data_IF_545859781764
#
_entry.id   IF_545859781764
#
_cell.length_a   1.000
_cell.length_b   1.000
_cell.length_c   1.000
_cell.angle_alpha   90.00
_cell.angle_beta   90.00
_cell.angle_gamma   90.00
#
_symmetry.space_group_name_H-M   'P 1'
#
loop_
_entity.id
_entity.type
_entity.pdbx_description
1 polymer ?
#
# COMPACT_ATOMS: atom_id res chain seq x y z
N UNK A 1 13.88 -15.51 14.00
CA UNK A 1 14.29 -15.01 14.80
C UNK A 1 16.04 -15.10 14.14
N UNK A 2 16.73 -14.23 13.94
CA UNK A 2 17.96 -14.55 13.40
C UNK A 2 19.03 -15.39 14.10
N UNK A 3 19.49 -16.27 13.74
CA UNK A 3 20.46 -17.47 14.61
C UNK A 3 21.92 -16.22 15.01
N UNK A 4 22.56 -16.26 15.83
CA UNK A 4 23.78 -15.51 16.17
C UNK A 4 24.74 -16.02 14.97
N UNK A 5 24.93 -16.96 14.02
CA UNK A 5 25.94 -17.49 13.00
C UNK A 5 24.96 -16.44 12.09
N UNK A 6 23.73 -15.97 11.38
CA UNK A 6 23.37 -15.65 10.26
C UNK A 6 23.80 -13.91 10.61
N UNK A 7 23.36 -13.45 11.59
CA UNK A 7 23.81 -12.27 12.05
C UNK A 7 25.38 -11.64 11.58
N UNK A 8 26.35 -13.09 12.16
CA UNK A 8 27.63 -12.49 11.53
C UNK A 8 27.96 -13.02 9.79
N UNK A 9 27.06 -13.52 9.61
CA UNK A 9 27.31 -13.89 7.96
C UNK A 9 26.68 -12.82 7.38
N UNK A 10 25.75 -12.28 7.45
CA UNK A 10 24.95 -11.14 7.09
C UNK A 10 26.29 -9.93 6.88
N UNK A 11 26.91 -9.81 8.44
CA UNK A 11 28.24 -8.86 8.42
C UNK A 11 29.33 -9.23 7.16
N UNK A 12 29.99 -10.72 6.95
CA UNK A 12 31.03 -10.31 6.27
C UNK A 12 30.59 -10.66 4.79
N UNK A 13 29.14 -10.44 4.98
CA UNK A 13 28.96 -10.29 3.29
C UNK A 13 28.44 -9.34 2.79
N UNK A 14 28.27 -8.03 3.82
CA UNK A 14 28.13 -6.79 3.95
C UNK A 14 26.85 -6.69 2.99
N UNK A 15 25.80 -7.98 3.62
CA UNK A 15 24.44 -7.56 3.58
C UNK A 15 23.77 -6.88 4.15
N UNK A 16 24.10 -6.72 5.45
CA UNK A 16 23.76 -6.32 7.11
C UNK A 16 23.75 -4.56 6.96
N UNK A 17 22.53 -3.68 7.45
CA UNK A 17 22.58 -2.39 7.78
C UNK A 17 23.48 -1.79 8.45
N UNK A 18 23.51 -0.57 8.21
CA UNK A 18 24.85 -0.02 8.99
C UNK A 18 24.86 -0.06 10.72
N UNK A 19 23.51 0.10 10.71
CA UNK A 19 23.29 0.18 12.28
C UNK A 19 23.89 -1.55 12.70
N UNK A 20 23.29 -2.04 12.44
CA UNK A 20 23.25 -3.74 12.21
C UNK A 20 25.18 -4.30 12.49
N UNK A 21 26.02 -3.50 11.33
CA UNK A 21 27.26 -3.91 11.19
C UNK A 21 27.61 -3.37 12.27
N UNK A 22 27.74 -2.23 12.88
CA UNK A 22 28.51 -1.35 14.26
C UNK A 22 28.03 -2.09 15.67
N UNK A 23 26.24 -2.83 15.63
CA UNK A 23 26.28 -3.67 16.58
C UNK A 23 26.89 -4.88 16.67
N UNK A 24 27.22 -5.70 15.43
CA UNK A 24 27.90 -7.13 15.22
C UNK A 24 29.25 -6.84 15.63
N UNK A 25 29.74 -5.41 15.72
CA UNK A 25 30.81 -5.06 15.33
C UNK A 25 31.40 -5.00 17.29
N UNK A 26 30.31 -4.07 17.89
CA UNK A 26 30.40 -4.35 19.35
C UNK A 26 30.20 -5.71 19.48
N UNK A 27 29.57 -6.37 19.48
CA UNK A 27 29.42 -8.06 19.70
C UNK A 27 30.65 -8.58 19.77
N UNK A 28 31.19 -8.89 18.38
CA UNK A 28 32.30 -9.24 18.31
C UNK A 28 33.56 -8.90 19.36
N UNK A 29 33.97 -7.50 19.64
CA UNK A 29 34.50 -7.06 20.64
C UNK A 29 34.27 -7.46 21.81
N UNK A 30 33.12 -7.58 22.36
CA UNK A 30 32.55 -7.91 23.77
C UNK A 30 32.00 -8.75 24.25
N UNK A 31 32.08 -9.84 23.14
CA UNK A 31 31.88 -11.40 23.51
C UNK A 31 32.44 -12.24 22.96
N UNK A 32 33.42 -12.96 24.08
CA UNK A 32 34.62 -13.96 23.17
C UNK A 32 34.01 -15.14 22.51
N UNK A 33 32.32 -15.63 22.37
CA UNK A 33 31.74 -16.55 21.99
C UNK A 33 31.26 -16.01 20.41
N UNK A 34 31.13 -15.00 20.30
CA UNK A 34 31.59 -14.14 19.13
C UNK A 34 32.50 -14.14 18.68
N UNK A 35 33.59 -13.62 19.08
CA UNK A 35 34.90 -13.64 18.33
C UNK A 35 35.29 -14.92 17.63
N UNK A 36 35.29 -16.22 18.71
CA UNK A 36 35.77 -17.41 17.95
C UNK A 36 34.32 -18.04 16.94
N UNK A 37 33.69 -17.61 17.23
CA UNK A 37 32.44 -17.91 15.66
C UNK A 37 32.98 -16.63 14.74
N UNK A 38 33.09 -15.74 14.92
CA UNK A 38 33.53 -15.07 14.05
C UNK A 38 35.10 -15.53 13.03
N UNK A 39 36.02 -15.99 13.78
CA UNK A 39 37.28 -16.07 13.35
C UNK A 39 36.88 -17.52 12.42
N UNK A 40 36.38 -18.64 12.75
CA UNK A 40 35.64 -19.79 12.47
C UNK A 40 35.17 -19.60 11.22
N UNK A 41 33.90 -18.34 11.00
CA UNK A 41 33.34 -18.51 9.67
C UNK A 41 34.29 -17.60 8.66
N UNK A 42 35.26 -16.94 8.94
CA UNK A 42 36.31 -16.38 8.48
C UNK A 42 37.16 -17.33 7.97
N UNK A 43 37.37 -18.33 8.56
CA UNK A 43 38.27 -19.52 8.22
C UNK A 43 37.32 -20.27 7.05
N UNK A 44 36.80 -20.44 6.95
CA UNK A 44 35.52 -21.36 6.27
C UNK A 44 35.71 -20.56 5.03
N UNK A 45 35.02 -19.13 4.72
CA UNK A 45 35.17 -18.17 3.73
C UNK A 45 36.41 -18.39 3.14
N UNK A 46 37.20 -18.38 3.53
CA UNK A 46 38.75 -18.55 3.21
C UNK A 46 38.98 -19.21 2.09
N UNK A 47 38.63 -20.37 2.90
CA UNK A 47 38.85 -21.69 2.20
C UNK A 47 38.09 -21.88 0.94
N UNK A 48 36.50 -21.75 1.14
CA UNK A 48 35.74 -21.73 -0.22
C UNK A 48 36.20 -20.27 -1.18
N UNK A 49 36.61 -19.54 -0.97
CA UNK A 49 37.39 -18.53 -1.77
C UNK A 49 38.87 -19.25 -2.63
N UNK A 50 39.78 -20.02 -1.70
CA UNK A 50 40.37 -20.87 -2.41
C UNK A 50 40.09 -22.31 -2.99
N UNK A 51 38.52 -22.76 -3.50
CA UNK A 51 38.25 -23.10 -4.27
C UNK A 51 37.60 -22.55 -5.21
N UNK A 52 38.66 -23.32 -6.29
CA UNK A 52 38.75 -22.49 -8.10
C UNK A 52 37.32 -22.94 -8.58
N UNK A 53 36.88 -22.15 -8.91
CA UNK A 53 34.94 -22.10 -9.70
C UNK A 53 35.11 -23.31 -10.65
N UNK A 54 34.59 -24.31 -10.71
CA UNK A 54 34.43 -24.74 -12.06
C UNK A 54 33.94 -23.73 -12.92
N UNK A 55 34.20 -24.15 -14.14
CA UNK A 55 33.24 -23.06 -15.22
C UNK A 55 32.44 -24.24 -15.59
N UNK A 56 30.93 -24.06 -15.39
CA UNK A 56 30.00 -25.00 -16.10
C UNK A 56 29.59 -25.10 -16.89
N UNK A 57 29.36 -26.32 -17.73
CA UNK A 57 29.31 -26.87 -18.85
C UNK A 57 28.65 -25.68 -19.97
N UNK A 58 29.26 -26.44 -21.36
CA UNK A 58 28.61 -24.89 -22.60
C UNK A 58 27.36 -24.75 -22.55
N UNK A 59 26.53 -26.38 -22.10
CA UNK A 59 25.00 -25.97 -22.21
C UNK A 59 24.15 -25.96 -20.70
N UNK A 60 24.80 -25.76 -19.95
CA UNK A 60 24.11 -25.57 -18.59
C UNK A 60 23.31 -24.10 -18.62
N UNK A 61 23.96 -22.50 -19.12
CA UNK A 61 23.27 -21.85 -19.48
C UNK A 61 21.87 -22.28 -20.19
N UNK A 62 22.23 -22.60 -21.62
CA UNK A 62 21.04 -23.40 -22.16
C UNK A 62 19.93 -23.59 -21.66
N UNK A 63 20.03 -24.91 -20.84
CA UNK A 63 19.16 -25.97 -20.31
C UNK A 63 18.48 -24.91 -19.15
N UNK A 64 19.34 -23.86 -18.24
CA UNK A 64 18.79 -23.19 -17.24
C UNK A 64 17.32 -22.25 -18.01
N UNK A 65 18.13 -21.68 -18.94
CA UNK A 65 17.34 -20.42 -19.56
C UNK A 65 16.58 -20.81 -20.50
N UNK A 66 16.25 -22.05 -21.11
CA UNK A 66 15.37 -23.30 -21.41
C UNK A 66 13.72 -23.18 -20.58
N UNK A 67 14.61 -24.16 -19.58
CA UNK A 67 13.63 -23.86 -18.42
C UNK A 67 12.96 -22.57 -17.77
N UNK A 68 13.62 -21.95 -17.54
CA UNK A 68 12.90 -20.55 -16.96
C UNK A 68 11.96 -19.93 -18.04
N UNK A 69 12.16 -20.22 -19.25
CA UNK A 69 11.05 -19.79 -20.35
C UNK A 69 10.25 -20.70 -20.38
N UNK A 70 10.04 -21.55 -19.64
CA UNK A 70 8.84 -22.16 -19.60
C UNK A 70 7.96 -21.79 -18.32
N UNK A 71 8.23 -20.79 -17.62
CA UNK A 71 8.18 -20.27 -17.00
C UNK A 71 6.79 -19.10 -17.11
N UNK A 72 5.64 -18.95 -16.83
CA UNK A 72 4.75 -18.05 -16.84
C UNK A 72 5.44 -16.92 -16.31
N UNK A 73 5.74 -15.65 -16.82
CA UNK A 73 6.83 -14.12 -16.55
C UNK A 73 5.34 -14.32 -15.12
N UNK A 74 5.73 -13.56 -14.38
CA UNK A 74 4.83 -12.88 -13.67
C UNK A 74 3.86 -11.88 -14.20
N UNK A 75 2.39 -12.09 -14.58
CA UNK A 75 1.94 -11.25 -14.89
C UNK A 75 0.98 -10.61 -13.51
N UNK A 76 1.56 -9.45 -14.17
CA UNK A 76 0.58 -8.79 -13.06
C UNK A 76 -1.19 -9.15 -13.33
N UNK A 77 -1.56 -9.26 -11.69
CA UNK A 77 -2.93 -9.83 -11.85
C UNK A 77 -3.72 -8.69 -11.72
N UNK A 78 -3.92 -8.00 -12.83
CA UNK A 78 -5.13 -7.35 -13.21
C UNK A 78 -6.49 -7.80 -12.18
N UNK A 79 -6.63 -7.03 -10.90
CA UNK A 79 -7.97 -7.73 -10.52
C UNK A 79 -9.20 -7.51 -11.71
N UNK A 80 -9.65 -8.84 -11.86
CA UNK A 80 -10.74 -8.72 -13.53
C UNK A 80 -12.02 -8.21 -12.53
N UNK A 81 -12.26 -6.76 -12.04
CA UNK A 81 -13.68 -7.08 -11.98
C UNK A 81 -14.07 -6.24 -13.16
N UNK A 82 -15.67 -6.94 -12.96
CA UNK A 82 -16.68 -6.79 -13.92
C UNK A 82 -17.42 -5.37 -13.60
N UNK A 83 -16.74 -4.69 -14.84
CA UNK A 83 -17.42 -3.10 -15.76
C UNK A 83 -18.63 -2.82 -15.74
N UNK A 84 -19.61 -4.08 -15.52
CA UNK A 84 -21.23 -4.16 -15.70
C UNK A 84 -21.86 -4.07 -14.15
N UNK A 85 -20.53 -4.73 -13.29
CA UNK A 85 -20.87 -3.92 -11.78
C UNK A 85 -20.88 -2.85 -11.15
N UNK A 86 -19.78 -2.49 -11.99
CA UNK A 86 -19.59 -0.78 -11.63
C UNK A 86 -20.86 -0.10 -12.02
N UNK A 87 -21.29 -0.20 -13.28
CA UNK A 87 -22.21 0.42 -13.83
C UNK A 87 -23.70 -0.06 -13.30
N UNK A 88 -24.01 -1.11 -12.47
CA UNK A 88 -25.40 -1.38 -11.93
C UNK A 88 -25.20 -0.41 -10.69
N UNK A 89 -23.82 -0.39 -10.03
CA UNK A 89 -23.86 0.72 -8.85
C UNK A 89 -24.27 1.84 -8.92
N UNK A 90 -23.28 3.02 -9.89
CA UNK A 90 -23.07 3.64 -10.35
C UNK A 90 -24.85 4.13 -10.18
N UNK A 91 -25.67 3.76 -11.78
CA UNK A 91 -26.92 3.73 -11.98
C UNK A 91 -27.87 3.66 -10.64
N UNK A 92 -27.80 3.09 -9.57
CA UNK A 92 -28.35 2.61 -8.20
C UNK A 92 -28.53 4.43 -7.75
N UNK A 93 -27.20 4.23 -7.61
CA UNK A 93 -26.88 5.68 -6.56
C UNK A 93 -27.34 7.26 -7.55
N UNK A 94 -26.95 7.12 -8.75
CA UNK A 94 -27.90 8.21 -9.86
C UNK A 94 -29.38 8.32 -9.74
N UNK A 95 -29.57 6.74 -9.50
CA UNK A 95 -31.55 6.74 -9.19
C UNK A 95 -31.70 7.32 -7.86
N UNK A 96 -31.49 7.25 -6.90
CA UNK A 96 -31.62 7.32 -5.84
C UNK A 96 -31.04 9.24 -5.17
N UNK A 97 -30.45 9.35 -6.23
CA UNK A 97 -29.89 10.93 -5.67
C UNK A 97 -31.10 11.82 -6.07
N UNK A 98 -31.48 11.64 -7.90
CA UNK A 98 -32.79 11.67 -8.21
C UNK A 98 -34.45 11.37 -7.27
N UNK A 99 -34.24 10.30 -7.34
CA UNK A 99 -36.11 10.30 -5.97
C UNK A 99 -35.67 11.49 -5.21
N UNK A 100 -34.67 11.54 -4.58
CA UNK A 100 -34.65 12.33 -3.36
C UNK A 100 -33.97 14.07 -3.81
N UNK A 101 -33.78 13.92 -4.81
CA UNK A 101 -33.69 15.70 -5.76
C UNK A 101 -35.56 15.81 -5.94
N UNK A 102 -35.99 14.83 -6.66
CA UNK A 102 -37.63 14.87 -6.87
C UNK A 102 -38.16 15.27 -5.97
N UNK A 103 -38.16 14.53 -5.01
CA UNK A 103 -39.20 14.87 -3.64
C UNK A 103 -38.82 16.15 -3.21
N UNK A 104 -37.53 16.53 -2.83
CA UNK A 104 -37.55 17.92 -2.41
C UNK A 104 -37.92 18.93 -3.33
N UNK A 105 -37.47 18.92 -4.62
CA UNK A 105 -38.38 19.81 -5.53
C UNK A 105 -39.79 19.33 -5.29
N UNK A 106 -40.83 18.60 -5.55
CA UNK A 106 -42.21 18.29 -5.58
C UNK A 106 -42.44 18.75 -4.18
N UNK A 107 -42.09 19.09 -3.02
CA UNK A 107 -42.06 19.27 -1.82
C UNK A 107 -41.89 20.80 -1.33
N UNK A 108 -40.95 21.66 -2.01
CA UNK A 108 -40.08 22.74 -1.75
C UNK A 108 -41.03 23.79 -2.23
N UNK A 109 -41.44 25.01 -1.75
CA UNK A 109 -42.17 26.40 -2.28
C UNK A 109 -40.45 27.72 -2.56
N UNK A 110 -40.06 27.31 -3.71
CA UNK A 110 -38.64 28.16 -3.85
C UNK A 110 -38.60 29.73 -3.94
N UNK A 111 -38.76 30.40 -2.70
CA UNK A 111 -38.61 31.84 -2.91
C UNK A 111 -37.28 32.50 -2.80
N UNK A 112 -36.74 32.79 -3.42
CA UNK A 112 -35.27 33.27 -3.98
C UNK A 112 -35.07 34.87 -3.32
N UNK A 113 -35.47 35.51 -2.76
CA UNK A 113 -35.56 36.79 -1.91
C UNK A 113 -35.02 36.45 -0.60
N UNK A 114 -35.42 35.63 0.06
CA UNK A 114 -34.14 35.71 1.21
C UNK A 114 -33.85 34.54 1.63
N UNK A 115 -32.24 34.03 1.15
CA UNK A 115 -32.00 33.09 1.32
C UNK A 115 -31.41 32.91 3.14
N UNK A 116 -32.56 31.99 3.74
CA UNK A 116 -32.00 31.80 5.01
C UNK A 116 -32.01 29.77 4.60
N UNK A 117 -31.33 29.27 4.80
CA UNK A 117 -31.84 28.21 4.60
C UNK A 117 -32.19 27.62 5.88
N UNK A 118 -33.26 27.65 6.48
CA UNK A 118 -33.86 27.00 7.22
C UNK A 118 -34.36 25.59 6.43
N UNK A 119 -33.04 24.51 7.00
CA UNK A 119 -33.40 23.22 7.18
C UNK A 119 -34.45 22.84 8.04
N UNK A 120 -35.60 23.16 8.04
CA UNK A 120 -37.01 22.88 8.53
C UNK A 120 -37.63 21.35 8.15
N UNK A 121 -36.77 20.46 7.63
CA UNK A 121 -37.89 19.10 7.61
C UNK A 121 -38.63 18.66 8.30
N UNK A 122 -39.91 19.54 8.33
CA UNK A 122 -40.94 18.25 9.42
C UNK A 122 -41.32 17.25 8.96
N UNK A 123 -40.17 16.21 9.16
CA UNK A 123 -41.09 14.64 8.82
C UNK A 123 -41.49 14.25 10.13
N UNK A 124 -42.59 14.25 10.19
CA UNK A 124 -43.39 13.72 11.79
C UNK A 124 -42.57 12.51 12.50
N UNK A 125 -42.20 11.90 11.75
CA UNK A 125 -41.31 10.60 12.59
C UNK A 125 -39.66 10.19 12.39
N UNK A 126 -39.03 11.53 11.73
CA UNK A 126 -38.06 10.71 11.77
C UNK A 126 -36.91 12.00 11.84
N UNK A 127 -36.83 12.70 13.46
CA UNK A 127 -35.46 13.67 13.36
C UNK A 127 -34.47 13.94 12.81
N UNK A 128 -34.18 14.48 11.44
CA UNK A 128 -32.82 14.21 10.88
C UNK A 128 -31.70 15.03 11.87
N UNK A 129 -32.58 15.94 11.93
CA UNK A 129 -31.73 17.28 13.55
C UNK A 129 -31.15 16.67 14.25
N UNK A 130 -31.58 14.83 14.61
CA UNK A 130 -30.73 14.61 15.85
C UNK A 130 -29.44 14.04 15.11
N UNK A 131 -29.43 13.54 14.14
CA UNK A 131 -28.30 12.60 13.58
C UNK A 131 -27.31 13.16 12.43
N UNK A 132 -27.99 14.59 12.04
CA UNK A 132 -26.82 15.42 11.41
C UNK A 132 -27.19 16.74 11.70
N UNK A 133 -26.35 16.84 13.14
CA UNK A 133 -25.69 17.87 13.12
C UNK A 133 -24.77 18.50 12.83
N UNK A 134 -24.58 20.04 12.84
CA UNK A 134 -23.89 21.09 12.06
C UNK A 134 -22.39 20.88 12.10
N UNK A 135 -21.49 19.90 13.28
CA UNK A 135 -20.42 19.29 13.90
C UNK A 135 -20.37 18.04 12.64
N UNK A 136 -21.16 17.35 12.27
CA UNK A 136 -21.09 16.06 11.44
C UNK A 136 -21.41 16.64 10.25
N UNK A 137 -21.92 17.77 9.41
CA UNK A 137 -21.95 18.33 8.45
C UNK A 137 -20.55 19.00 7.79
N UNK A 138 -19.93 19.61 8.94
CA UNK A 138 -18.70 19.99 9.23
C UNK A 138 -17.48 19.21 8.80
N UNK A 139 -17.26 18.30 9.67
CA UNK A 139 -16.38 16.98 9.81
C UNK A 139 -16.72 16.32 7.88
N UNK A 140 -17.68 15.92 8.09
CA UNK A 140 -18.00 15.73 6.22
C UNK A 140 -17.43 16.59 5.15
N UNK A 141 -17.64 17.91 5.56
CA UNK A 141 -17.00 18.82 4.29
C UNK A 141 -15.42 18.55 4.83
N UNK A 142 -14.62 18.44 5.53
CA UNK A 142 -13.59 18.75 5.58
C UNK A 142 -12.70 17.47 5.25
N UNK A 143 -13.62 16.33 5.01
CA UNK A 143 -13.10 15.04 4.85
C UNK A 143 -13.30 14.92 3.21
N UNK A 144 -14.03 15.11 2.81
CA UNK A 144 -14.48 15.56 1.31
C UNK A 144 -13.44 16.62 0.70
N UNK A 145 -12.91 17.48 1.19
CA UNK A 145 -11.76 18.46 0.83
C UNK A 145 -11.19 17.56 0.56
N UNK A 146 -10.12 17.17 2.01
CA UNK A 146 -8.89 16.59 1.82
C UNK A 146 -8.93 15.50 0.78
N UNK A 147 -9.84 14.77 0.89
CA UNK A 147 -10.09 13.59 -0.50
C UNK A 147 -10.13 14.32 -2.06
N UNK A 148 -10.81 15.37 -2.29
CA UNK A 148 -10.68 16.54 -3.53
C UNK A 148 -9.37 16.92 -3.57
N UNK A 149 -8.41 17.51 -2.49
CA UNK A 149 -7.13 17.58 -2.78
C UNK A 149 -6.30 16.43 -2.82
N UNK A 150 -6.19 15.31 -2.25
CA UNK A 150 -5.57 14.16 -2.73
C UNK A 150 -6.04 13.63 -3.85
N UNK A 151 -7.28 13.45 -4.54
CA UNK A 151 -7.68 13.41 -5.75
C UNK A 151 -6.83 14.20 -6.88
N UNK A 152 -7.28 15.61 -6.71
CA UNK A 152 -6.01 16.27 -7.51
C UNK A 152 -5.11 16.37 -7.79
N UNK A 153 -4.40 16.09 -6.75
CA UNK A 153 -3.01 15.92 -6.89
C UNK A 153 -2.40 14.70 -7.37
N UNK A 154 -3.16 13.77 -7.28
CA UNK A 154 -3.12 12.24 -7.68
C UNK A 154 -3.63 12.56 -9.33
N UNK A 155 -4.58 13.56 -9.67
CA UNK A 155 -4.77 13.34 -11.17
C UNK A 155 -3.75 14.34 -11.82
N UNK A 156 -2.91 15.12 -10.87
CA UNK A 156 -1.90 16.21 -11.94
C UNK A 156 -0.85 15.34 -12.39
N UNK A 157 -0.31 14.14 -10.89
CA UNK A 157 1.24 13.47 -11.28
C UNK A 157 0.57 12.19 -12.06
N UNK A 158 -0.49 12.01 -12.70
CA UNK A 158 -0.69 11.20 -13.47
C UNK A 158 -0.26 11.65 -15.24
N UNK A 159 -0.66 13.44 -15.13
CA UNK A 159 -0.48 14.06 -16.26
C UNK A 159 0.56 14.39 -16.49
N UNK A 160 1.70 14.00 -15.46
CA UNK A 160 2.85 14.57 -15.57
C UNK A 160 4.30 13.37 -15.99
N UNK A 161 3.73 12.16 -15.98
CA UNK A 161 4.02 11.13 -16.63
C UNK A 161 3.45 10.39 -17.65
#
# INVERSE_FOLDING_TARGET
MMTMEEEIWDYIDGNSSPEQALSVQAKIAGDPAYGSLYEELLAINAQMNELELEEPSMSFTRNVMEQVKLEIAPVSMKTKVDTRIIYSIAAFFICFILAILGYILSNSTFDFTNVKFDMGFQMEHIDFGKYVTPTSIKIFLFVDLLLALAFIDSYLRRRRA
#
